data_IF_007090503558
#
_entry.id   IF_007090503558
#
_cell.length_a   1.000
_cell.length_b   1.000
_cell.length_c   1.000
_cell.angle_alpha   90.00
_cell.angle_beta   90.00
_cell.angle_gamma   90.00
#
_symmetry.space_group_name_H-M   'P 1'
#
loop_
_entity.id
_entity.type
_entity.pdbx_description
1 polymer ?
#
# COMPACT_ATOMS: atom_id res chain seq x y z
N UNK A 1 -28.56 13.67 -8.34
CA UNK A 1 -27.79 13.32 -7.77
C UNK A 1 -27.62 12.00 -6.92
N UNK A 2 -28.41 11.70 -6.02
CA UNK A 2 -28.53 10.78 -4.93
C UNK A 2 -28.31 9.42 -5.68
N UNK A 3 -29.05 8.98 -7.20
CA UNK A 3 -29.18 7.78 -7.61
C UNK A 3 -28.04 7.37 -7.98
N UNK A 4 -26.83 8.71 -8.27
CA UNK A 4 -25.21 8.37 -8.71
C UNK A 4 -24.29 8.20 -7.00
N UNK A 5 -25.19 8.36 -6.49
CA UNK A 5 -24.65 8.28 -4.76
C UNK A 5 -24.51 7.20 -4.15
N UNK A 6 -26.20 6.43 -4.55
CA UNK A 6 -25.88 5.58 -4.23
C UNK A 6 -25.32 4.13 -5.06
N UNK A 7 -25.26 4.49 -6.23
CA UNK A 7 -24.65 3.65 -6.83
C UNK A 7 -23.45 3.33 -6.63
N UNK A 8 -22.47 4.69 -6.60
CA UNK A 8 -20.93 4.68 -5.98
C UNK A 8 -21.30 3.53 -4.49
N UNK A 9 -21.75 4.72 -3.56
CA UNK A 9 -21.84 3.92 -1.99
C UNK A 9 -22.03 2.48 -2.30
N UNK A 10 -22.73 1.75 -3.39
CA UNK A 10 -22.85 0.29 -3.63
C UNK A 10 -21.60 -0.41 -4.35
N UNK A 11 -20.79 0.31 -5.05
CA UNK A 11 -19.87 0.13 -5.63
C UNK A 11 -18.61 0.29 -4.33
N UNK A 12 -18.67 1.12 -3.54
CA UNK A 12 -17.61 1.63 -2.65
C UNK A 12 -17.66 0.29 -1.33
N UNK A 13 -19.30 -0.20 -1.28
CA UNK A 13 -19.38 -1.36 -0.22
C UNK A 13 -18.67 -2.52 -0.71
N UNK A 14 -18.71 -2.58 -1.84
CA UNK A 14 -17.89 -3.56 -2.70
C UNK A 14 -16.48 -3.74 -2.79
N UNK A 15 -16.05 -3.23 -2.62
CA UNK A 15 -14.40 -2.46 -2.51
C UNK A 15 -14.51 -2.10 -0.63
N UNK A 16 -15.58 -2.49 -0.01
CA UNK A 16 -15.32 -2.50 1.47
C UNK A 16 -14.40 -1.17 2.29
N UNK A 17 -15.28 0.32 1.09
CA UNK A 17 -15.13 1.47 2.09
C UNK A 17 -16.23 1.54 2.68
N UNK A 18 -16.09 2.57 4.12
CA UNK A 18 -17.45 2.91 4.98
C UNK A 18 -18.59 3.61 4.12
N UNK A 19 -19.62 3.18 3.68
CA UNK A 19 -20.72 4.21 2.94
C UNK A 19 -20.76 5.19 4.12
N UNK A 20 -20.82 5.22 5.56
CA UNK A 20 -21.41 6.72 6.21
C UNK A 20 -20.76 7.85 6.28
N UNK A 21 -19.65 7.70 6.06
CA UNK A 21 -18.29 8.87 5.94
C UNK A 21 -18.41 9.16 4.31
N UNK A 22 -18.18 8.16 3.49
CA UNK A 22 -18.04 8.57 2.17
C UNK A 22 -19.40 9.29 1.27
N UNK A 23 -20.44 9.09 1.89
CA UNK A 23 -21.78 9.51 1.69
C UNK A 23 -21.76 11.04 1.54
N UNK A 24 -21.50 12.19 3.40
CA UNK A 24 -21.95 13.21 3.07
C UNK A 24 -20.63 13.96 1.48
N UNK A 25 -19.22 13.40 1.96
CA UNK A 25 -18.50 13.56 1.05
C UNK A 25 -19.19 13.28 -0.95
N UNK A 26 -19.19 12.14 -1.06
CA UNK A 26 -20.30 12.09 -2.67
C UNK A 26 -21.00 13.46 -3.01
N UNK A 27 -21.88 13.55 -1.70
CA UNK A 27 -22.86 14.50 -1.69
C UNK A 27 -22.01 15.82 -2.25
N UNK A 28 -21.73 16.49 -1.37
CA UNK A 28 -20.58 17.52 -1.16
C UNK A 28 -19.73 17.75 -2.92
N UNK A 29 -19.36 16.77 -3.13
CA UNK A 29 -18.92 16.47 -4.37
C UNK A 29 -19.38 16.87 -5.43
N UNK A 30 -20.58 16.11 -5.62
CA UNK A 30 -21.29 16.02 -6.57
C UNK A 30 -22.34 17.61 -6.60
N UNK A 31 -22.40 17.99 -5.92
CA UNK A 31 -23.14 19.68 -5.84
C UNK A 31 -21.51 20.65 -5.89
N UNK A 32 -20.72 20.37 -5.57
CA UNK A 32 -19.68 21.29 -6.62
C UNK A 32 -19.36 20.68 -7.90
N UNK A 33 -19.98 19.77 -8.43
CA UNK A 33 -20.14 19.77 -9.82
C UNK A 33 -21.47 20.02 -11.11
N UNK A 34 -22.60 21.05 -9.87
CA UNK A 34 -23.60 20.99 -10.50
C UNK A 34 -23.68 22.89 -10.81
N UNK A 35 -22.77 22.97 -11.53
CA UNK A 35 -22.53 24.17 -12.63
C UNK A 35 -23.34 25.23 -12.44
N UNK A 36 -24.45 24.60 -12.88
CA UNK A 36 -25.82 25.58 -13.42
C UNK A 36 -26.58 25.72 -12.47
N UNK A 37 -26.66 24.66 -11.15
CA UNK A 37 -27.17 24.83 -9.87
C UNK A 37 -28.62 24.35 -10.65
N UNK A 38 -29.40 23.25 -11.42
CA UNK A 38 -30.08 22.73 -12.12
C UNK A 38 -30.68 21.49 -10.67
N UNK A 39 -29.27 21.22 -9.97
CA UNK A 39 -29.89 20.39 -8.98
C UNK A 39 -29.74 18.89 -9.92
N UNK A 40 -29.18 18.89 -10.96
CA UNK A 40 -28.75 17.43 -11.56
C UNK A 40 -27.43 17.74 -12.07
N UNK A 41 -26.96 16.85 -12.61
CA UNK A 41 -25.25 16.56 -13.40
C UNK A 41 -25.69 16.38 -14.08
N UNK A 42 -25.86 16.83 -15.41
CA UNK A 42 -25.82 16.80 -16.70
C UNK A 42 -24.23 15.99 -17.07
N UNK A 43 -24.52 14.93 -18.38
CA UNK A 43 -23.31 14.72 -19.21
C UNK A 43 -22.00 14.99 -19.26
N UNK A 44 -22.19 16.63 -19.70
CA UNK A 44 -21.17 17.63 -19.88
C UNK A 44 -20.41 17.85 -18.27
N UNK A 45 -20.92 18.16 -17.29
CA UNK A 45 -20.80 18.58 -15.70
C UNK A 45 -20.34 17.12 -15.02
N UNK A 46 -21.03 15.99 -15.59
CA UNK A 46 -20.61 14.96 -15.29
C UNK A 46 -18.60 14.47 -15.89
N UNK A 47 -18.72 14.75 -17.27
CA UNK A 47 -17.00 14.52 -17.66
C UNK A 47 -16.39 15.65 -17.23
N UNK A 48 -16.63 16.68 -17.24
CA UNK A 48 -15.76 17.73 -16.32
C UNK A 48 -15.46 17.68 -14.60
N UNK A 49 -16.45 17.10 -14.29
CA UNK A 49 -16.23 17.05 -12.81
C UNK A 49 -15.32 16.00 -12.15
N UNK A 50 -15.79 14.94 -13.05
CA UNK A 50 -15.30 13.63 -12.83
C UNK A 50 -13.76 13.63 -13.24
N UNK A 51 -13.01 14.14 -14.15
CA UNK A 51 -11.79 14.45 -14.55
C UNK A 51 -10.96 15.47 -13.55
N UNK A 52 -11.76 15.93 -12.93
CA UNK A 52 -11.13 16.98 -11.60
C UNK A 52 -11.49 16.23 -10.33
N UNK A 53 -11.87 15.26 -10.06
CA UNK A 53 -12.19 14.82 -8.90
C UNK A 53 -11.58 13.29 -8.25
N UNK A 54 -10.65 13.27 -7.75
CA UNK A 54 -9.78 12.33 -7.43
C UNK A 54 -10.60 11.05 -6.50
N UNK A 55 -11.52 11.59 -5.75
CA UNK A 55 -12.79 10.33 -5.01
C UNK A 55 -13.68 10.19 -6.29
N UNK A 56 -13.80 10.04 -7.45
CA UNK A 56 -14.59 9.79 -8.57
C UNK A 56 -13.74 8.88 -9.24
N UNK A 57 -12.70 9.52 -9.60
CA UNK A 57 -11.47 8.13 -11.07
C UNK A 57 -11.60 7.00 -9.91
N UNK A 58 -11.01 6.95 -8.44
CA UNK A 58 -10.85 6.15 -8.01
C UNK A 58 -12.10 4.89 -7.47
N UNK A 59 -13.51 5.83 -7.12
CA UNK A 59 -14.23 4.65 -6.93
C UNK A 59 -15.47 4.20 -8.33
N UNK A 60 -14.91 4.76 -9.59
CA UNK A 60 -15.74 4.07 -11.17
C UNK A 60 -14.56 3.54 -11.39
N UNK A 61 -13.61 3.06 -10.95
CA UNK A 61 -12.50 1.90 -11.52
C UNK A 61 -11.76 2.74 -12.90
N UNK A 62 -12.18 3.88 -12.93
CA UNK A 62 -11.82 4.80 -14.25
C UNK A 62 -10.18 5.83 -14.00
N UNK A 63 -9.20 5.11 -13.39
CA UNK A 63 -8.07 5.47 -13.38
C UNK A 63 -7.67 4.54 -13.96
N UNK A 64 -8.14 4.24 -16.11
CA UNK A 64 -7.85 3.52 -16.57
C UNK A 64 -7.69 3.99 -17.59
N UNK A 65 -8.67 4.91 -17.66
CA UNK A 65 -8.30 5.99 -19.30
C UNK A 65 -7.97 7.47 -18.55
N UNK A 66 -7.17 7.86 -18.90
CA UNK A 66 -6.01 8.70 -18.24
C UNK A 66 -5.00 8.51 -18.16
N UNK A 67 -4.23 7.16 -17.59
CA UNK A 67 -3.14 6.86 -17.86
C UNK A 67 -2.95 6.04 -19.84
N UNK A 68 -3.21 6.97 -20.54
CA UNK A 68 -2.07 5.76 -21.31
C UNK A 68 -1.05 5.32 -21.01
N UNK A 69 -0.84 3.76 -21.06
CA UNK A 69 0.68 3.52 -20.69
C UNK A 69 1.38 3.69 -21.65
N UNK A 70 1.87 5.17 -21.78
CA UNK A 70 2.91 5.99 -22.48
C UNK A 70 3.81 6.19 -22.04
N UNK A 71 3.89 6.15 -20.89
CA UNK A 71 5.10 6.62 -19.87
C UNK A 71 4.55 7.93 -19.57
N UNK A 72 3.20 8.60 -20.35
CA UNK A 72 3.67 10.22 -19.47
C UNK A 72 3.35 10.29 -18.08
N UNK A 73 3.69 11.54 -17.43
CA UNK A 73 3.68 12.27 -16.30
C UNK A 73 2.22 12.42 -16.00
N UNK A 74 1.54 11.51 -14.74
CA UNK A 74 0.31 11.81 -13.96
C UNK A 74 0.38 12.98 -13.27
N UNK A 75 -0.40 14.36 -13.89
CA UNK A 75 -0.48 15.62 -13.24
C UNK A 75 -1.38 15.92 -12.20
N UNK A 76 -1.43 15.80 -11.05
CA UNK A 76 -2.53 16.48 -10.31
C UNK A 76 -2.24 17.79 -9.27
N UNK A 77 -3.52 19.11 -9.50
CA UNK A 77 -3.29 20.07 -8.65
C UNK A 77 -2.84 19.74 -7.49
N UNK A 78 -2.11 20.54 -6.96
CA UNK A 78 -1.77 20.71 -5.31
C UNK A 78 -1.28 22.01 -5.11
N UNK A 79 -1.76 22.07 -3.82
CA UNK A 79 -1.47 23.46 -2.71
C UNK A 79 -0.21 22.88 -2.05
N UNK A 80 0.59 23.83 -1.67
CA UNK A 80 1.87 23.62 -1.30
C UNK A 80 2.57 23.92 -0.22
N UNK A 81 2.15 23.61 1.33
CA UNK A 81 2.45 24.37 2.83
C UNK A 81 3.92 24.84 2.58
N UNK A 82 4.75 24.67 2.13
CA UNK A 82 6.51 24.89 2.47
C UNK A 82 6.55 25.51 1.01
N UNK A 83 7.77 26.72 0.35
CA UNK A 83 7.90 27.18 -0.38
C UNK A 83 8.67 26.03 -1.48
N UNK A 84 8.27 26.08 -3.02
CA UNK A 84 7.75 25.16 -3.83
C UNK A 84 8.27 25.35 -5.32
N UNK A 85 9.24 25.18 -5.69
CA UNK A 85 9.56 26.01 -7.40
C UNK A 85 9.35 25.25 -8.38
N UNK A 86 8.65 25.78 -9.23
CA UNK A 86 8.65 25.19 -10.43
C UNK A 86 9.57 24.19 -11.52
N UNK A 87 9.90 22.85 -11.41
CA UNK A 87 11.13 22.76 -11.93
C UNK A 87 11.39 22.75 -13.23
N UNK A 88 10.70 23.58 -14.08
CA UNK A 88 10.89 24.31 -15.33
C UNK A 88 11.50 25.23 -15.54
N UNK A 89 10.86 26.93 -14.79
CA UNK A 89 10.88 28.03 -14.64
C UNK A 89 11.87 28.45 -13.65
N UNK A 90 12.26 27.17 -12.68
CA UNK A 90 13.23 27.53 -11.40
C UNK A 90 12.09 29.12 -10.13
N UNK A 91 11.30 29.45 -10.94
CA UNK A 91 10.28 30.06 -10.09
C UNK A 91 9.55 29.71 -9.29
N UNK A 92 9.55 29.94 -8.07
CA UNK A 92 8.34 29.93 -6.77
C UNK A 92 6.66 29.70 -7.72
N UNK A 93 5.94 28.76 -7.09
CA UNK A 93 4.97 27.95 -7.48
C UNK A 93 3.62 28.98 -6.31
N UNK A 94 3.77 30.35 -6.54
CA UNK A 94 2.76 31.33 -6.06
C UNK A 94 1.64 31.27 -5.92
N UNK A 95 0.80 31.19 -4.80
CA UNK A 95 -0.74 31.51 -4.73
C UNK A 95 -1.61 31.21 -3.22
N UNK A 96 -2.89 31.20 -2.68
CA UNK A 96 -3.20 31.21 -1.76
C UNK A 96 -3.81 30.02 -1.50
N UNK A 97 -4.24 29.17 -2.89
CA UNK A 97 -5.19 27.46 -3.04
C UNK A 97 -4.66 27.54 -4.36
N UNK A 98 -4.63 26.47 -4.48
CA UNK A 98 -3.67 25.58 -5.82
C UNK A 98 -2.97 25.96 -6.68
N UNK A 99 -1.23 26.23 -6.56
CA UNK A 99 -0.27 26.99 -6.20
C UNK A 99 0.21 26.32 -8.25
N UNK A 100 0.10 24.86 -7.95
CA UNK A 100 1.05 23.99 -9.09
C UNK A 100 0.43 22.99 -9.74
N UNK A 101 0.82 22.27 -10.89
CA UNK A 101 0.89 20.81 -10.59
C UNK A 101 2.13 20.12 -10.42
N UNK A 102 1.66 18.77 -9.95
CA UNK A 102 2.39 18.21 -9.29
C UNK A 102 2.35 16.16 -9.64
N UNK A 103 3.94 15.90 -10.55
CA UNK A 103 3.28 14.72 -10.85
C UNK A 103 3.40 13.23 -9.52
N UNK A 104 2.69 12.68 -9.77
CA UNK A 104 1.84 11.41 -8.67
C UNK A 104 3.28 10.55 -8.49
N UNK A 105 3.70 10.68 -9.77
CA UNK A 105 4.71 9.51 -9.29
C UNK A 105 6.37 10.08 -9.18
N UNK A 106 6.71 10.80 -9.77
CA UNK A 106 7.98 11.55 -10.19
C UNK A 106 8.02 12.79 -9.10
N UNK A 107 7.51 13.07 -8.70
CA UNK A 107 7.17 14.58 -8.03
C UNK A 107 7.62 15.72 -8.53
N UNK A 108 7.69 15.79 -9.75
CA UNK A 108 8.46 17.41 -10.75
C UNK A 108 7.05 18.01 -10.43
N UNK A 109 7.40 19.25 -10.07
CA UNK A 109 6.67 20.31 -10.08
C UNK A 109 6.32 21.53 -11.24
N UNK A 110 5.39 21.89 -11.95
CA UNK A 110 5.31 22.82 -12.70
C UNK A 110 4.06 23.98 -12.16
N UNK A 111 4.44 25.09 -12.74
CA UNK A 111 3.01 26.22 -12.86
C UNK A 111 2.06 25.45 -13.77
N UNK A 112 1.11 26.27 -13.93
CA UNK A 112 0.01 25.71 -14.87
C UNK A 112 0.18 26.20 -16.22
N UNK A 113 0.60 27.40 -16.02
CA UNK A 113 1.27 28.04 -17.50
C UNK A 113 2.15 27.57 -18.27
N UNK A 114 3.31 27.08 -17.15
CA UNK A 114 4.70 26.11 -17.57
C UNK A 114 4.08 25.15 -18.37
N UNK A 115 3.27 24.18 -18.15
CA UNK A 115 2.76 22.75 -18.52
C UNK A 115 2.29 23.17 -19.91
N UNK A 116 1.36 24.15 -20.20
CA UNK A 116 1.12 24.57 -21.61
C UNK A 116 2.26 25.26 -22.68
N UNK A 117 2.96 26.09 -21.87
CA UNK A 117 3.86 26.40 -22.27
C UNK A 117 4.84 25.21 -23.58
N UNK A 118 5.07 23.88 -22.97
CA UNK A 118 6.72 23.32 -23.60
C UNK A 118 5.53 22.20 -23.64
N UNK A 119 5.94 21.97 -25.14
CA UNK A 119 5.65 20.64 -25.64
C UNK A 119 6.83 19.81 -24.86
N UNK A 120 7.82 19.88 -24.67
CA UNK A 120 8.70 19.06 -24.49
C UNK A 120 8.90 18.74 -22.74
N UNK A 121 7.65 18.69 -22.29
CA UNK A 121 6.64 17.88 -20.96
C UNK A 121 6.47 16.11 -21.24
N UNK A 122 6.22 16.33 -23.14
CA UNK A 122 6.59 14.91 -23.57
C UNK A 122 7.27 13.84 -23.12
N UNK A 123 8.31 13.97 -22.48
CA UNK A 123 9.46 12.91 -21.95
C UNK A 123 8.69 12.15 -20.49
N UNK A 124 8.81 10.94 -20.85
CA UNK A 124 8.44 9.60 -20.08
C UNK A 124 8.77 10.21 -18.52
N UNK A 125 7.95 10.03 -17.45
CA UNK A 125 8.17 10.05 -16.65
C UNK A 125 9.13 8.53 -15.68
N UNK A 126 10.43 9.21 -15.36
CA UNK A 126 11.48 8.23 -14.95
C UNK A 126 11.25 7.64 -13.49
N UNK A 127 9.83 7.91 -12.94
CA UNK A 127 9.63 8.08 -11.26
C UNK A 127 10.77 8.61 -10.45
N UNK A 128 11.42 9.65 -10.64
CA UNK A 128 11.90 10.71 -9.74
C UNK A 128 13.13 10.05 -8.65
N UNK A 129 12.90 10.57 -7.50
CA UNK A 129 13.61 10.09 -6.08
C UNK A 129 13.49 8.99 -6.04
N UNK A 130 12.29 8.28 -6.49
CA UNK A 130 11.86 7.11 -5.83
C UNK A 130 11.95 5.96 -6.82
N UNK A 131 12.73 6.36 -7.76
CA UNK A 131 12.90 4.99 -9.28
C UNK A 131 13.11 3.68 -8.84
N UNK A 132 13.61 3.84 -7.86
CA UNK A 132 14.48 2.26 -7.29
C UNK A 132 13.26 1.61 -6.93
N UNK A 133 12.27 2.27 -6.33
CA UNK A 133 11.60 1.47 -5.49
C UNK A 133 9.65 1.51 -6.20
N UNK A 134 9.64 2.79 -6.86
CA UNK A 134 8.11 2.76 -7.50
C UNK A 134 7.69 2.23 -8.98
N UNK A 135 7.09 1.34 -8.83
CA UNK A 135 5.83 0.90 -10.14
C UNK A 135 5.12 2.00 -10.82
N UNK A 136 6.03 2.50 -12.25
CA UNK A 136 5.08 3.14 -12.93
C UNK A 136 3.83 2.10 -13.64
N UNK A 137 2.94 3.38 -14.11
CA UNK A 137 1.53 2.55 -14.44
C UNK A 137 2.42 1.76 -15.86
N UNK A 138 3.26 2.08 -16.38
CA UNK A 138 3.73 1.48 -17.76
C UNK A 138 4.58 -0.11 -17.27
N UNK A 139 4.76 -0.34 -16.03
CA UNK A 139 5.10 -1.54 -15.44
C UNK A 139 4.41 -2.46 -15.00
N UNK A 140 2.96 -2.12 -15.16
CA UNK A 140 1.99 -3.21 -14.64
C UNK A 140 1.52 -3.29 -15.98
N UNK A 141 1.10 -4.50 -16.62
CA UNK A 141 0.77 -5.41 -17.82
C UNK A 141 -0.43 -5.70 -17.42
N UNK A 142 -1.23 -6.04 -18.19
CA UNK A 142 -2.65 -6.54 -17.53
C UNK A 142 -2.60 -7.88 -18.32
N UNK A 143 -2.57 -9.16 -17.82
CA UNK A 143 -2.42 -10.06 -18.41
C UNK A 143 -4.13 -11.27 -18.33
N UNK A 144 -4.32 -11.56 -19.42
CA UNK A 144 -5.82 -12.48 -19.11
C UNK A 144 -5.42 -13.80 -19.73
N UNK A 145 -5.41 -14.39 -19.02
CA UNK A 145 -5.35 -16.10 -18.46
C UNK A 145 -6.64 -16.37 -18.50
N UNK A 146 -6.58 -17.78 -19.31
CA UNK A 146 -8.00 -19.13 -19.50
C UNK A 146 -7.22 -19.53 -18.04
N UNK A 147 -8.39 -20.00 -17.31
CA UNK A 147 -7.87 -21.62 -15.88
C UNK A 147 -7.95 -22.20 -16.81
N UNK A 148 -6.73 -22.93 -17.01
CA UNK A 148 -6.58 -24.21 -17.21
C UNK A 148 -8.11 -25.11 -16.52
N UNK A 149 -8.48 -25.71 -17.43
CA UNK A 149 -9.54 -26.24 -16.31
C UNK A 149 -8.48 -27.95 -16.05
N UNK A 150 -8.84 -28.30 -14.83
CA UNK A 150 -8.64 -29.02 -14.23
C UNK A 150 -9.48 -30.78 -15.07
N UNK A 151 -9.24 -31.67 -15.71
CA UNK A 151 -9.63 -32.50 -15.98
C UNK A 151 -11.01 -33.29 -14.68
N UNK A 152 -11.88 -33.00 -14.89
CA UNK A 152 -13.02 -34.45 -14.66
C UNK A 152 -14.72 -34.07 -14.87
N UNK A 153 -14.75 -34.34 -15.62
CA UNK A 153 -16.43 -34.85 -16.24
C UNK A 153 -17.47 -34.54 -15.40
N UNK A 154 -18.85 -33.99 -15.95
CA UNK A 154 -19.81 -33.55 -16.17
C UNK A 154 -20.74 -32.94 -15.95
N UNK A 155 -21.09 -31.68 -17.10
CA UNK A 155 -22.00 -30.82 -16.63
C UNK A 155 -22.21 -29.84 -15.89
N UNK A 156 -22.69 -28.64 -16.54
CA UNK A 156 -22.93 -27.60 -16.68
C UNK A 156 -22.31 -26.30 -17.17
N UNK A 157 -21.97 -25.67 -18.18
CA UNK A 157 -21.30 -24.15 -18.93
C UNK A 157 -21.36 -23.23 -17.45
N UNK A 158 -20.55 -23.50 -16.77
CA UNK A 158 -19.69 -22.26 -16.20
C UNK A 158 -19.16 -21.24 -16.61
N UNK A 159 -19.72 -20.26 -17.10
CA UNK A 159 -19.07 -18.99 -17.71
C UNK A 159 -17.68 -18.57 -16.91
N UNK A 160 -16.97 -18.56 -17.26
CA UNK A 160 -15.40 -19.18 -17.01
C UNK A 160 -15.37 -17.17 -16.29
N UNK A 161 -15.47 -17.01 -14.97
CA UNK A 161 -14.53 -15.63 -14.93
C UNK A 161 -13.35 -15.27 -15.25
N UNK A 162 -13.32 -14.58 -15.59
CA UNK A 162 -11.83 -13.80 -15.97
C UNK A 162 -11.54 -13.11 -15.04
N UNK A 163 -10.43 -13.76 -14.34
CA UNK A 163 -9.22 -13.13 -13.03
C UNK A 163 -8.36 -12.25 -14.23
N UNK A 164 -9.04 -11.30 -13.94
CA UNK A 164 -7.69 -10.38 -14.39
C UNK A 164 -6.42 -10.25 -13.95
N UNK A 165 -5.32 -10.52 -14.29
CA UNK A 165 -4.32 -11.09 -13.76
C UNK A 165 -3.39 -9.65 -14.19
N UNK A 166 -2.08 -9.22 -13.84
CA UNK A 166 -0.80 -8.65 -13.62
C UNK A 166 0.06 -8.63 -13.65
N UNK A 167 1.18 -8.36 -14.50
CA UNK A 167 2.24 -8.73 -14.71
C UNK A 167 3.09 -7.43 -14.50
N UNK A 168 4.16 -7.45 -13.82
CA UNK A 168 4.67 -6.27 -13.09
C UNK A 168 6.35 -6.46 -14.43
N UNK A 169 6.78 -5.58 -15.09
CA UNK A 169 7.66 -5.42 -16.11
C UNK A 169 8.46 -4.20 -15.60
N UNK A 170 9.26 -3.98 -14.23
CA UNK A 170 9.94 -3.09 -13.82
C UNK A 170 11.17 -2.86 -14.49
N UNK A 171 11.25 -1.48 -14.47
CA UNK A 171 12.73 -0.94 -14.86
C UNK A 171 14.09 -1.65 -14.42
N UNK A 172 14.91 -1.57 -15.65
CA UNK A 172 15.96 -2.42 -15.62
C UNK A 172 16.97 -1.59 -14.68
N UNK A 173 17.27 -2.28 -13.29
CA UNK A 173 18.38 -1.89 -12.40
C UNK A 173 17.20 -1.18 -11.08
N UNK A 174 16.09 -1.63 -11.29
CA UNK A 174 15.37 -0.68 -10.32
C UNK A 174 14.65 -1.92 -9.12
N UNK A 175 14.67 -1.74 -7.78
CA UNK A 175 13.72 -3.06 -7.31
C UNK A 175 12.63 -2.74 -6.74
N UNK A 176 11.49 -3.14 -7.14
CA UNK A 176 9.88 -2.84 -6.86
C UNK A 176 10.15 -3.11 -5.55
N UNK A 177 9.14 -2.09 -4.79
CA UNK A 177 8.84 -2.45 -3.22
C UNK A 177 7.78 -2.67 -3.01
N UNK A 178 7.10 -3.91 -2.40
CA UNK A 178 6.19 -4.14 -2.26
C UNK A 178 5.90 -3.59 -0.68
N UNK A 179 4.83 -3.08 0.03
CA UNK A 179 4.90 -1.90 1.14
C UNK A 179 3.42 -3.11 1.95
N UNK A 180 3.82 -3.52 2.77
CA UNK A 180 2.92 -4.48 3.99
C UNK A 180 2.67 -3.66 4.95
N UNK A 181 1.22 -2.94 5.55
CA UNK A 181 1.20 -2.35 6.06
C UNK A 181 -0.10 -2.64 7.62
N UNK A 182 0.07 -3.05 8.68
CA UNK A 182 -0.40 -3.33 9.46
C UNK A 182 -1.17 -1.87 10.22
N UNK A 183 -2.38 -1.78 9.94
CA UNK A 183 -3.14 -0.45 10.57
C UNK A 183 -3.32 0.12 12.16
N UNK A 184 -3.78 -1.29 12.23
CA UNK A 184 -3.77 -1.22 13.88
C UNK A 184 -2.39 -0.98 14.97
N UNK A 185 -1.21 -1.64 13.87
CA UNK A 185 0.03 -1.30 14.42
C UNK A 185 0.33 0.23 14.50
N UNK A 186 1.15 0.02 15.99
CA UNK A 186 2.23 1.90 16.69
C UNK A 186 0.81 2.95 17.08
N UNK A 187 -0.52 2.20 18.18
CA UNK A 187 -1.42 3.10 18.15
C UNK A 187 -2.10 3.47 17.41
N UNK A 188 -2.84 2.58 16.47
CA UNK A 188 -3.42 3.59 14.84
C UNK A 188 -2.17 4.56 14.25
N UNK A 189 -1.04 4.31 14.18
CA UNK A 189 -0.35 4.88 13.67
C UNK A 189 -0.11 4.43 12.07
N UNK A 190 -0.25 3.11 11.59
CA UNK A 190 -0.39 2.31 10.76
C UNK A 190 -0.90 2.64 9.48
N UNK A 191 -2.55 3.35 9.89
CA UNK A 191 -3.63 3.58 8.99
C UNK A 191 -2.94 5.01 8.38
N UNK A 192 -2.32 6.03 9.37
CA UNK A 192 -1.44 7.41 8.65
C UNK A 192 -0.25 7.08 7.96
N UNK A 193 0.35 5.92 8.05
CA UNK A 193 1.47 5.52 7.21
C UNK A 193 1.07 4.59 5.80
N UNK A 194 -0.22 4.04 6.48
CA UNK A 194 -0.43 3.34 4.93
C UNK A 194 -1.16 4.65 3.95
N UNK A 195 -1.76 5.87 4.34
CA UNK A 195 -2.38 6.67 3.28
C UNK A 195 -1.14 7.56 2.58
N UNK A 196 0.14 7.68 4.13
CA UNK A 196 1.43 8.24 3.35
C UNK A 196 1.82 7.22 1.77
N UNK A 197 1.83 6.38 2.24
CA UNK A 197 2.77 5.11 1.36
C UNK A 197 1.87 5.37 0.13
N UNK A 198 0.35 5.43 0.13
CA UNK A 198 -0.30 5.54 -1.22
C UNK A 198 0.14 6.96 -2.08
N UNK A 199 0.51 8.04 -1.01
CA UNK A 199 0.59 9.11 -1.50
C UNK A 199 2.37 8.93 -2.50
N UNK A 200 3.10 8.34 -1.92
CA UNK A 200 4.26 8.42 -2.35
C UNK A 200 4.56 7.13 -3.11
N UNK A 201 4.18 6.14 -3.11
CA UNK A 201 4.34 5.14 -4.43
C UNK A 201 3.00 5.24 -5.05
N UNK A 202 3.36 3.78 -6.33
CA UNK A 202 1.90 3.61 -6.50
C UNK A 202 1.08 2.46 -5.82
N UNK A 203 -0.27 2.74 -5.70
CA UNK A 203 -1.04 2.59 -4.60
C UNK A 203 -1.53 1.02 -4.39
N UNK A 204 -0.61 0.25 -5.97
CA UNK A 204 -0.81 -1.37 -6.15
C UNK A 204 0.12 -2.14 -5.45
N UNK A 205 1.44 -1.07 -5.09
CA UNK A 205 2.62 -1.25 -4.26
C UNK A 205 2.47 -1.48 -2.67
N UNK A 206 1.20 -0.57 -2.17
CA UNK A 206 0.63 -0.45 -0.90
C UNK A 206 -0.35 -1.48 -0.14
N UNK A 207 -0.03 -2.44 0.39
CA UNK A 207 -1.38 -3.37 1.23
C UNK A 207 -1.65 -3.14 2.31
N UNK A 208 -2.68 -3.15 2.85
CA UNK A 208 -3.24 -3.23 4.22
C UNK A 208 -3.03 -4.45 4.58
N UNK A 209 -2.56 -5.12 5.71
CA UNK A 209 -2.89 -6.26 6.16
C UNK A 209 -4.27 -6.73 6.79
N UNK A 210 -5.14 -5.89 7.14
CA UNK A 210 -6.74 -6.36 7.35
C UNK A 210 -7.65 -6.93 6.28
N UNK A 211 -7.35 -6.76 5.28
CA UNK A 211 -7.63 -6.92 4.03
C UNK A 211 -7.02 -8.26 3.70
N UNK A 212 -6.64 -9.29 4.27
CA UNK A 212 -7.08 -10.71 3.38
C UNK A 212 -5.45 -11.07 3.90
N UNK A 213 -4.62 -10.12 4.67
CA UNK A 213 -3.08 -10.48 4.87
C UNK A 213 -2.05 -10.03 4.00
N UNK A 214 -0.95 -10.87 4.11
CA UNK A 214 0.53 -10.45 3.26
C UNK A 214 0.23 -10.97 1.51
N UNK A 215 -0.72 -12.32 1.72
CA UNK A 215 -0.23 -13.33 0.70
C UNK A 215 -1.24 -12.17 -0.44
N UNK A 216 -2.41 -11.72 -0.99
CA UNK A 216 -2.72 -10.55 -1.69
C UNK A 216 -1.77 -9.80 -2.51
N UNK A 217 -0.68 -9.14 -1.95
CA UNK A 217 0.70 -8.57 -1.98
C UNK A 217 1.77 -9.24 -2.32
N UNK A 218 1.95 -10.35 -2.09
CA UNK A 218 2.73 -11.39 -2.42
C UNK A 218 2.54 -12.05 -3.54
N UNK A 219 1.53 -12.35 -4.02
CA UNK A 219 0.78 -12.80 -5.43
C UNK A 219 1.20 -12.01 -6.19
N UNK A 220 0.58 -10.59 -6.01
CA UNK A 220 0.61 -9.55 -7.05
C UNK A 220 2.49 -9.45 -7.55
N UNK A 221 3.26 -9.81 -6.52
CA UNK A 221 4.76 -9.71 -6.68
C UNK A 221 4.99 -10.70 -7.37
N UNK A 222 4.77 -11.95 -7.40
CA UNK A 222 5.28 -13.38 -7.53
C UNK A 222 6.58 -13.68 -8.67
N UNK A 223 6.15 -13.02 -9.81
CA UNK A 223 6.63 -13.04 -11.03
C UNK A 223 7.45 -11.98 -10.90
N UNK A 224 7.86 -11.34 -9.92
CA UNK A 224 8.71 -9.92 -10.23
C UNK A 224 10.40 -9.95 -10.00
N UNK A 225 11.25 -9.73 -10.65
CA UNK A 225 12.27 -9.92 -10.43
C UNK A 225 12.76 -8.88 -9.51
N UNK A 226 13.38 -9.41 -8.55
CA UNK A 226 14.52 -8.14 -7.31
C UNK A 226 13.95 -7.61 -6.94
N UNK A 227 12.37 -7.46 -6.51
CA UNK A 227 11.29 -6.92 -5.70
C UNK A 227 11.60 -6.90 -4.32
N UNK A 228 11.84 -6.02 -3.63
CA UNK A 228 11.56 -6.11 -2.07
C UNK A 228 10.52 -5.71 -1.35
N UNK A 229 10.30 -5.84 0.48
CA UNK A 229 9.02 -5.99 0.94
C UNK A 229 9.89 -5.47 2.01
N UNK A 230 8.69 -4.08 2.50
CA UNK A 230 8.84 -3.11 3.44
C UNK A 230 7.88 -3.90 4.02
N UNK A 231 7.96 -4.57 5.24
CA UNK A 231 6.95 -5.01 6.34
C UNK A 231 6.76 -3.54 7.91
N UNK A 232 5.72 -2.93 7.77
CA UNK A 232 5.17 -1.99 9.19
C UNK A 232 4.30 -2.21 9.92
N UNK A 233 5.31 -2.91 10.60
CA UNK A 233 4.72 -2.90 12.10
C UNK A 233 5.47 -3.60 13.30
N UNK A 234 4.94 -4.42 14.38
CA UNK A 234 5.62 -4.99 15.21
C UNK A 234 6.36 -6.43 14.63
N UNK A 235 7.12 -6.76 16.19
CA UNK A 235 7.60 -8.03 15.64
C UNK A 235 6.61 -9.32 15.34
N UNK A 236 5.36 -9.46 16.18
CA UNK A 236 4.41 -10.56 15.36
C UNK A 236 3.93 -10.28 14.45
N UNK A 237 3.88 -8.85 13.75
CA UNK A 237 3.73 -8.33 11.75
C UNK A 237 4.42 -8.58 10.98
N UNK A 238 5.91 -8.39 11.51
CA UNK A 238 6.96 -9.15 10.78
C UNK A 238 6.56 -10.77 10.58
N UNK A 239 7.04 -11.37 11.66
CA UNK A 239 6.92 -12.91 11.91
C UNK A 239 5.82 -13.66 10.86
N UNK A 240 4.56 -12.63 10.73
CA UNK A 240 3.51 -13.40 9.91
C UNK A 240 3.93 -13.26 8.71
N UNK A 241 4.80 -11.54 8.46
CA UNK A 241 4.93 -11.63 6.80
C UNK A 241 6.34 -12.57 6.36
N UNK A 242 7.37 -13.17 7.63
CA UNK A 242 7.88 -13.91 7.07
C UNK A 242 7.63 -15.03 6.85
N UNK A 243 6.71 -15.74 7.57
CA UNK A 243 6.01 -17.22 7.14
C UNK A 243 5.23 -16.71 5.91
N UNK A 244 4.86 -15.86 5.65
CA UNK A 244 3.70 -16.10 5.13
C UNK A 244 4.83 -15.71 3.00
N UNK A 245 6.10 -15.34 3.48
CA UNK A 245 7.07 -15.61 2.12
C UNK A 245 7.77 -17.21 1.81
N UNK A 246 7.46 -17.61 3.24
CA UNK A 246 7.97 -19.25 2.87
C UNK A 246 6.79 -20.05 2.47
N UNK A 247 5.55 -19.47 2.92
CA UNK A 247 5.17 -20.18 2.13
C UNK A 247 4.56 -19.99 0.57
N UNK A 248 4.85 -18.93 0.16
CA UNK A 248 4.48 -17.84 -0.81
C UNK A 248 5.16 -19.09 -2.54
N UNK A 249 6.14 -20.34 -1.95
CA UNK A 249 6.64 -20.41 -2.88
C UNK A 249 6.95 -19.50 -4.09
N UNK A 250 7.78 -18.58 -3.65
CA UNK A 250 8.33 -17.90 -4.56
C UNK A 250 9.92 -18.20 -4.92
N UNK A 251 10.52 -18.26 -6.29
CA UNK A 251 12.06 -18.58 -7.17
C UNK A 251 13.01 -18.23 -6.05
N UNK A 252 12.87 -16.96 -5.40
CA UNK A 252 13.96 -16.31 -4.64
C UNK A 252 13.28 -15.58 -3.44
N UNK A 253 13.44 -15.63 -2.31
CA UNK A 253 13.10 -15.02 -1.01
C UNK A 253 13.61 -13.61 -1.21
N UNK A 254 12.42 -12.36 -1.29
CA UNK A 254 12.57 -11.53 -1.35
C UNK A 254 13.64 -10.59 0.01
N UNK A 255 14.43 -9.30 -0.20
CA UNK A 255 14.73 -8.91 1.40
C UNK A 255 13.49 -8.21 1.83
N UNK A 256 13.99 -8.18 3.35
CA UNK A 256 12.45 -7.33 4.11
C UNK A 256 12.81 -6.29 4.75
N UNK A 257 12.91 -5.29 4.81
CA UNK A 257 13.39 -4.03 5.70
C UNK A 257 11.73 -3.78 6.55
N UNK A 258 12.08 -3.50 7.72
CA UNK A 258 11.36 -3.64 8.68
C UNK A 258 10.84 -1.73 9.46
N UNK A 259 9.59 -1.44 8.75
CA UNK A 259 9.53 -0.11 9.91
C UNK A 259 9.03 -0.52 10.71
N UNK A 260 9.62 -0.09 12.39
CA UNK A 260 8.82 -0.69 13.71
C UNK A 260 7.93 0.20 14.21
N UNK A 261 6.36 -0.11 14.31
CA UNK A 261 5.61 0.15 15.22
C UNK A 261 5.33 -0.36 16.03
N UNK A 262 4.95 0.43 16.83
CA UNK A 262 4.47 -0.03 18.45
C UNK A 262 5.90 0.01 19.56
N UNK A 263 5.62 -1.41 20.23
CA UNK A 263 6.30 -1.44 21.29
C UNK A 263 7.95 -2.16 21.09
N UNK A 264 6.85 -3.69 20.54
CA UNK A 264 8.00 -4.99 20.56
C UNK A 264 8.26 -4.84 19.36
N UNK A 265 9.73 -4.30 18.88
CA UNK A 265 10.50 -4.02 17.79
C UNK A 265 11.62 -4.80 17.61
N UNK A 266 12.19 -5.95 18.74
CA UNK A 266 12.60 -6.08 19.03
C UNK A 266 13.82 -6.66 17.66
N UNK A 267 13.28 -7.44 16.56
CA UNK A 267 13.85 -7.92 15.10
C UNK A 267 14.21 -6.40 14.67
N UNK A 268 13.31 -5.41 14.58
CA UNK A 268 13.94 -4.03 14.21
C UNK A 268 15.17 -3.86 14.98
N UNK A 269 15.21 -3.51 16.05
CA UNK A 269 16.72 -3.04 16.58
C UNK A 269 17.46 -3.90 16.31
N UNK A 270 17.38 -5.53 16.33
CA UNK A 270 18.80 -6.41 16.24
C UNK A 270 18.83 -5.75 14.54
N UNK A 271 17.96 -6.18 13.67
CA UNK A 271 18.36 -5.37 12.30
C UNK A 271 18.95 -4.08 11.95
N UNK A 272 18.70 -3.09 13.36
CA UNK A 272 19.37 -1.53 12.78
C UNK A 272 18.40 -0.68 12.39
N UNK A 273 16.93 -1.00 11.65
CA UNK A 273 16.03 -0.11 11.63
C UNK A 273 15.45 0.58 12.82
N UNK A 274 15.71 0.78 13.83
CA UNK A 274 15.31 1.41 15.09
C UNK A 274 14.24 0.65 16.02
N UNK A 275 14.22 1.62 17.11
CA UNK A 275 13.18 0.61 18.45
C UNK A 275 11.98 1.35 18.18
N UNK A 276 11.50 2.04 16.85
CA UNK A 276 9.90 2.65 16.66
C UNK A 276 10.08 4.20 15.83
N UNK A 277 9.08 4.24 15.05
CA UNK A 277 8.61 5.27 14.40
C UNK A 277 8.12 6.44 15.00
N UNK A 278 8.81 7.67 14.88
CA UNK A 278 8.51 8.39 15.90
C UNK A 278 7.95 10.06 14.85
N UNK A 279 7.58 9.36 14.04
CA UNK A 279 6.54 10.20 12.70
C UNK A 279 7.86 10.82 12.13
N UNK A 280 8.99 10.59 11.53
CA UNK A 280 10.20 11.11 10.67
C UNK A 280 9.64 11.03 9.25
N UNK A 281 10.48 11.57 8.19
CA UNK A 281 9.91 11.52 6.64
C UNK A 281 10.32 10.21 6.40
N UNK A 282 9.14 9.50 5.71
CA UNK A 282 9.20 7.84 4.88
C UNK A 282 9.70 7.89 3.79
N UNK A 283 10.05 9.28 3.22
CA UNK A 283 11.19 9.47 1.60
C UNK A 283 12.33 9.24 2.16
N UNK A 284 12.85 9.50 3.40
CA UNK A 284 13.91 9.31 3.79
C UNK A 284 13.85 7.55 4.20
N UNK A 285 12.61 7.01 4.78
CA UNK A 285 12.85 5.56 5.02
C UNK A 285 12.99 4.58 3.59
N UNK A 286 12.63 4.79 2.55
CA UNK A 286 12.93 4.48 1.24
C UNK A 286 13.89 4.87 0.80
N UNK A 287 14.56 5.41 0.97
CA UNK A 287 16.08 5.83 0.46
C UNK A 287 16.99 4.93 1.11
N UNK A 288 16.52 5.14 2.71
CA UNK A 288 17.66 3.94 3.13
C UNK A 288 17.47 2.62 3.25
N UNK A 289 16.14 2.47 2.66
CA UNK A 289 15.79 0.82 1.97
C UNK A 289 16.46 0.86 1.01
N UNK A 290 16.29 1.60 -0.15
CA UNK A 290 17.91 1.55 -1.24
C UNK A 290 19.41 1.21 -0.90
N UNK A 291 19.81 2.36 -0.07
CA UNK A 291 21.21 2.10 0.30
C UNK A 291 21.57 0.75 1.07
N UNK A 292 20.57 0.37 1.68
CA UNK A 292 20.78 -0.77 2.97
C UNK A 292 21.84 -2.22 2.26
N UNK A 293 22.50 -2.27 3.17
CA UNK A 293 23.29 -4.02 2.89
C UNK A 293 21.83 -5.07 2.95
N UNK A 294 22.32 -6.18 2.36
CA UNK A 294 21.36 -7.22 2.73
C UNK A 294 22.73 -8.15 3.68
N UNK A 295 21.19 -8.61 4.73
CA UNK A 295 21.84 -9.87 5.46
C UNK A 295 21.15 -10.59 5.72
N UNK A 296 21.65 -11.84 6.07
CA UNK A 296 21.34 -13.30 6.22
C UNK A 296 20.41 -13.28 7.66
N UNK A 297 19.28 -13.73 7.87
CA UNK A 297 18.26 -13.97 9.38
C UNK A 297 18.64 -15.18 9.05
N UNK A 298 19.15 -16.02 10.72
CA UNK A 298 18.60 -16.74 11.24
C UNK A 298 17.15 -17.13 11.10
N UNK A 299 16.46 -18.26 11.50
CA UNK A 299 15.25 -18.57 11.86
C UNK A 299 15.37 -19.55 12.23
N UNK A 300 14.81 -20.09 13.56
CA UNK A 300 15.19 -21.17 14.01
C UNK A 300 13.45 -22.15 14.39
N UNK A 301 13.96 -23.36 13.80
CA UNK A 301 12.33 -23.99 13.71
C UNK A 301 12.62 -24.67 15.09
N UNK A 302 11.77 -24.70 15.87
CA UNK A 302 10.92 -25.28 17.00
C UNK A 302 10.45 -26.79 17.35
N UNK A 303 10.53 -28.00 17.13
CA UNK A 303 9.86 -29.11 17.34
C UNK A 303 9.45 -29.15 19.26
N UNK A 304 8.51 -29.36 19.42
CA UNK A 304 7.52 -29.90 20.47
C UNK A 304 7.22 -30.98 20.59
N UNK A 305 8.25 -31.73 21.83
CA UNK A 305 7.82 -33.51 21.62
C UNK A 305 6.83 -33.81 23.43
N UNK A 306 5.53 -34.33 23.13
CA UNK A 306 4.98 -34.48 23.96
C UNK A 306 5.74 -35.96 24.89
N UNK A 307 5.56 -35.73 26.31
CA UNK A 307 6.01 -36.64 27.20
C UNK A 307 4.86 -38.37 27.08
N UNK A 308 4.15 -37.85 27.40
CA UNK A 308 2.95 -38.61 27.37
C UNK A 308 1.78 -38.62 26.21
N UNK A 309 0.99 -39.59 25.80
CA UNK A 309 0.05 -39.54 24.94
C UNK A 309 -1.20 -38.67 24.98
N UNK A 310 -1.24 -38.31 26.03
CA UNK A 310 -2.48 -37.37 26.47
C UNK A 310 -2.56 -36.46 27.22
N UNK A 311 -3.03 -35.40 27.78
CA UNK A 311 -3.81 -34.56 27.48
C UNK A 311 -4.02 -33.27 26.15
N UNK A 312 -4.96 -32.93 26.22
CA UNK A 312 -5.30 -31.97 25.06
C UNK A 312 -4.85 -30.62 25.28
N UNK A 313 -3.68 -30.39 25.16
CA UNK A 313 -2.83 -29.07 25.34
C UNK A 313 -3.08 -28.54 23.97
N UNK A 314 -3.04 -27.01 24.22
CA UNK A 314 -2.81 -26.38 23.15
C UNK A 314 -1.83 -26.45 21.89
N UNK A 315 -2.49 -26.52 20.54
CA UNK A 315 -1.40 -26.74 19.30
C UNK A 315 -0.13 -25.22 19.93
N UNK A 316 0.57 -25.91 19.50
CA UNK A 316 2.11 -25.02 19.23
C UNK A 316 1.53 -24.02 18.37
N UNK A 317 1.64 -22.68 18.25
CA UNK A 317 1.37 -21.91 17.88
C UNK A 317 1.93 -21.19 16.61
N UNK A 318 3.34 -21.44 16.57
CA UNK A 318 4.37 -21.24 15.68
C UNK A 318 5.50 -22.38 16.09
N UNK A 319 5.78 -22.87 14.99
CA UNK A 319 7.53 -23.81 14.47
C UNK A 319 8.33 -22.66 13.99
N UNK A 320 8.23 -21.61 14.29
CA UNK A 320 9.12 -20.81 13.55
C UNK A 320 9.30 -19.55 14.80
N UNK A 321 10.72 -19.57 15.26
CA UNK A 321 11.11 -18.37 15.78
C UNK A 321 11.98 -17.60 15.13
N UNK A 322 11.71 -16.03 15.20
CA UNK A 322 12.68 -14.96 14.46
C UNK A 322 13.74 -14.19 15.72
N UNK A 323 13.13 -14.33 16.66
CA UNK A 323 14.26 -13.40 17.55
C UNK A 323 14.76 -14.27 19.03
N UNK A 324 13.70 -14.93 20.26
CA UNK A 324 13.94 -15.58 21.22
C UNK A 324 12.60 -16.48 21.55
N UNK A 325 12.99 -17.29 22.54
CA UNK A 325 12.55 -18.34 22.95
C UNK A 325 12.50 -18.33 24.63
N UNK A 326 11.83 -18.48 25.44
CA UNK A 326 12.02 -18.27 26.80
C UNK A 326 10.93 -19.23 27.83
N UNK A 327 11.44 -20.23 28.76
CA UNK A 327 10.88 -20.61 30.38
C UNK A 327 11.25 -19.87 30.99
N UNK A 328 10.30 -20.52 31.87
CA UNK A 328 10.38 -20.02 33.14
C UNK A 328 9.51 -18.95 33.63
N UNK A 329 10.42 -18.05 34.35
CA UNK A 329 9.76 -16.74 35.09
C UNK A 329 9.90 -15.68 33.74
N UNK A 330 10.75 -15.30 32.90
CA UNK A 330 10.47 -14.48 31.69
C UNK A 330 9.41 -14.84 30.70
N UNK A 331 9.13 -16.23 30.28
CA UNK A 331 7.92 -16.41 30.08
C UNK A 331 6.80 -15.95 30.66
N UNK A 332 6.79 -15.89 31.73
CA UNK A 332 5.90 -16.06 32.85
C UNK A 332 5.14 -14.33 32.88
N UNK A 333 6.34 -13.64 33.04
CA UNK A 333 5.96 -12.06 32.73
C UNK A 333 5.63 -11.68 31.16
N UNK A 334 6.15 -11.87 30.31
CA UNK A 334 5.70 -11.44 29.15
C UNK A 334 4.32 -12.19 28.81
N UNK A 335 4.02 -13.25 28.91
CA UNK A 335 2.27 -13.57 28.81
C UNK A 335 1.41 -12.94 29.87
N UNK A 336 2.04 -12.51 31.46
CA UNK A 336 0.95 -11.51 31.57
C UNK A 336 0.90 -10.60 31.66
N UNK A 337 2.06 -9.21 30.63
CA UNK A 337 2.00 -8.50 29.86
C UNK A 337 1.26 -8.72 28.38
N UNK A 338 1.23 -9.66 27.82
CA UNK A 338 0.40 -9.61 26.65
C UNK A 338 -1.51 -10.00 27.37
N UNK A 339 -1.20 -10.54 28.47
CA UNK A 339 -2.96 -10.84 28.89
C UNK A 339 -3.42 -9.83 29.67
N UNK A 340 -2.32 -8.81 30.30
CA UNK A 340 -2.72 -7.36 30.91
C UNK A 340 -3.21 -6.43 29.54
N UNK A 341 -2.17 -6.49 28.23
CA UNK A 341 -2.25 -5.64 27.39
C UNK A 341 -3.48 -6.05 26.32
N UNK A 342 -4.04 -7.35 26.23
CA UNK A 342 -5.67 -7.38 25.50
C UNK A 342 -6.90 -7.10 26.77
N UNK A 343 -6.44 -6.79 27.69
CA UNK A 343 -7.58 -6.83 28.97
C UNK A 343 -7.67 -5.60 29.08
N UNK A 344 -6.60 -4.27 28.91
CA UNK A 344 -6.73 -3.14 29.30
C UNK A 344 -5.81 -2.20 28.17
N UNK A 345 -6.22 -2.40 26.92
CA UNK A 345 -5.15 -1.81 25.52
C UNK A 345 -5.15 0.00 26.01
N UNK A 346 -5.91 0.37 27.01
CA UNK A 346 -5.93 1.49 27.09
C UNK A 346 -4.81 2.03 28.07
N UNK A 347 -4.43 1.16 28.71
CA UNK A 347 -2.79 1.45 29.64
C UNK A 347 -1.67 1.34 28.82
N UNK A 348 -1.45 0.47 27.49
CA UNK A 348 -0.53 0.42 26.57
C UNK A 348 -0.37 1.52 25.43
N UNK A 349 -0.42 2.73 25.75
CA UNK A 349 -0.30 3.66 24.46
C UNK A 349 1.05 3.84 24.61
N UNK A 350 1.69 3.68 23.89
CA UNK A 350 3.09 4.00 23.61
C UNK A 350 3.23 6.02 23.57
N UNK A 351 4.08 6.74 24.27
CA UNK A 351 3.71 7.52 24.89
C UNK A 351 4.35 8.43 22.90
#
# INVERSE_FOLDING_TARGET
MDRIVNQMLHIAQYLEWDPTELRPILKEMLQGMDYDRDGFVSLQEWVHGGMTTIPLLVLLGMDDSGSTGDGRHAWTMKHFKKPTYCNLCHVMLMGVRKQGLCCIYCKYTVHERCFHRKCELSTSCDGGELRDHILLPTSICPVTRDRQGGKSDGSVSAKGELVMQYKIIPTPGTHPLLVLVNPKSGGRQGERILRKFHYLLNPKQVFNLDNGGPTPGLNFFRDTPDFRVLACGGDGTVGWILDCIDKANLAKHPPVAVLPLGTGNDLARCLRWGGGYEGGSLTKILKDIEQSPLVMLDRWHLEVIPREEVENGDQVPYDIMNNYFSIGVDASIAHRFHVMREKHPEKFNSR
#
